data_IF_562575849854
#
_entry.id   IF_562575849854
#
_cell.length_a   1.000
_cell.length_b   1.000
_cell.length_c   1.000
_cell.angle_alpha   90.00
_cell.angle_beta   90.00
_cell.angle_gamma   90.00
#
_symmetry.space_group_name_H-M   'P 1'
#
loop_
_entity.id
_entity.type
_entity.pdbx_description
1 polymer ?
#
# COMPACT_ATOMS: atom_id res chain seq x y z
N UNK A 1 62.54 97.59 -59.86
CA UNK A 1 62.39 97.08 -61.39
C UNK A 1 62.15 95.20 -60.94
N UNK A 2 60.36 95.59 -60.94
CA UNK A 2 59.65 94.16 -61.11
C UNK A 2 59.96 92.96 -62.61
N UNK A 3 60.16 92.45 -61.83
CA UNK A 3 60.59 91.58 -63.53
C UNK A 3 59.13 90.34 -62.91
N UNK A 4 57.91 90.74 -63.74
CA UNK A 4 56.88 90.07 -64.16
C UNK A 4 57.51 88.70 -64.30
N UNK A 5 57.12 88.12 -64.33
CA UNK A 5 57.16 86.53 -64.23
C UNK A 5 56.31 86.23 -66.01
N UNK A 6 56.63 86.08 -66.87
CA UNK A 6 55.68 86.15 -68.32
C UNK A 6 55.39 84.42 -68.41
N UNK A 7 55.27 84.10 -67.85
CA UNK A 7 54.97 82.34 -68.38
C UNK A 7 54.25 82.39 -69.75
N UNK A 8 54.56 81.96 -71.09
CA UNK A 8 54.14 81.83 -72.10
C UNK A 8 53.14 80.98 -71.87
N UNK A 9 51.72 81.76 -73.06
CA UNK A 9 50.36 80.61 -72.39
C UNK A 9 50.48 78.94 -72.88
N UNK A 10 51.09 78.95 -74.06
CA UNK A 10 51.81 77.51 -74.38
C UNK A 10 52.22 76.66 -73.64
N UNK A 11 53.16 76.64 -72.49
CA UNK A 11 53.29 76.35 -71.78
C UNK A 11 52.47 75.67 -70.52
N UNK A 12 51.59 76.71 -70.35
CA UNK A 12 50.11 76.96 -69.31
C UNK A 12 49.34 75.69 -69.63
N UNK A 13 48.98 75.58 -71.41
CA UNK A 13 48.08 74.46 -71.88
C UNK A 13 48.57 72.85 -71.37
N UNK A 14 49.71 73.03 -71.58
CA UNK A 14 50.51 71.46 -71.54
C UNK A 14 50.54 70.93 -70.39
N UNK A 15 50.49 71.44 -68.73
CA UNK A 15 50.50 71.43 -67.46
C UNK A 15 48.81 70.94 -67.31
N UNK A 16 48.16 71.64 -67.68
CA UNK A 16 46.71 71.70 -67.54
C UNK A 16 45.97 70.40 -68.39
N UNK A 17 46.63 70.34 -68.68
CA UNK A 17 46.48 68.84 -69.87
C UNK A 17 46.62 67.98 -69.45
N UNK A 18 47.92 67.78 -68.61
CA UNK A 18 48.69 66.61 -67.63
C UNK A 18 47.89 66.31 -66.63
N UNK A 19 47.43 67.98 -65.71
CA UNK A 19 46.82 67.91 -64.36
C UNK A 19 45.07 67.22 -64.63
N UNK A 20 44.36 67.39 -65.78
CA UNK A 20 43.04 66.42 -66.19
C UNK A 20 43.33 65.37 -66.15
N UNK A 21 44.17 64.59 -67.24
CA UNK A 21 44.37 63.28 -67.25
C UNK A 21 44.99 62.75 -66.11
N UNK A 22 45.56 63.17 -65.23
CA UNK A 22 45.94 62.42 -64.14
C UNK A 22 44.43 62.28 -63.14
N UNK A 23 43.94 63.86 -62.95
CA UNK A 23 42.62 63.67 -62.52
C UNK A 23 41.59 62.64 -63.01
N UNK A 24 41.35 62.50 -64.11
CA UNK A 24 40.87 61.46 -65.05
C UNK A 24 41.08 60.12 -64.55
N UNK A 25 42.25 59.73 -64.74
CA UNK A 25 43.35 58.46 -64.15
C UNK A 25 42.55 57.97 -62.95
N UNK A 26 42.88 58.96 -62.16
CA UNK A 26 42.73 58.91 -60.42
C UNK A 26 40.92 59.02 -59.49
N UNK A 27 40.21 59.41 -60.77
CA UNK A 27 38.72 59.59 -60.54
C UNK A 27 38.33 58.06 -60.97
N UNK A 28 38.93 57.76 -62.35
CA UNK A 28 38.28 56.49 -62.80
C UNK A 28 38.63 54.82 -61.69
N UNK A 29 39.80 55.06 -60.99
CA UNK A 29 40.18 54.36 -60.27
C UNK A 29 39.72 54.17 -58.32
N UNK A 30 39.19 55.65 -58.12
CA UNK A 30 38.51 55.38 -56.93
C UNK A 30 36.94 54.65 -57.19
N UNK A 31 35.95 55.36 -58.57
CA UNK A 31 35.11 54.70 -58.63
C UNK A 31 35.40 53.37 -59.02
N UNK A 32 36.63 52.75 -59.19
CA UNK A 32 36.42 51.33 -59.26
C UNK A 32 36.45 50.59 -57.64
N UNK A 33 37.35 51.64 -56.70
CA UNK A 33 37.35 50.84 -55.50
C UNK A 33 36.29 50.80 -54.87
N UNK A 34 35.52 52.08 -54.68
CA UNK A 34 33.66 52.44 -54.33
C UNK A 34 32.75 51.77 -55.26
N UNK A 35 32.77 51.06 -56.17
CA UNK A 35 32.33 50.33 -56.75
C UNK A 35 32.04 48.71 -56.18
N UNK A 36 33.84 48.06 -55.93
CA UNK A 36 33.91 47.04 -55.48
C UNK A 36 33.36 47.17 -53.67
N UNK A 37 33.85 48.25 -53.42
CA UNK A 37 33.32 48.42 -51.52
C UNK A 37 31.91 48.11 -51.69
N UNK A 38 31.10 49.02 -52.41
CA UNK A 38 29.48 48.55 -51.89
C UNK A 38 28.89 47.55 -52.51
N UNK A 39 29.46 46.81 -53.76
CA UNK A 39 29.46 45.49 -54.09
C UNK A 39 29.77 44.62 -53.01
N UNK A 40 30.53 44.51 -52.44
CA UNK A 40 31.39 43.74 -51.05
C UNK A 40 30.05 43.88 -50.12
N UNK A 41 29.54 45.10 -49.95
CA UNK A 41 28.77 45.64 -48.95
C UNK A 41 27.32 44.71 -48.93
N UNK A 42 26.74 45.31 -50.24
CA UNK A 42 26.06 44.69 -50.89
C UNK A 42 25.51 42.75 -50.46
N UNK A 43 26.62 42.09 -50.63
CA UNK A 43 26.92 40.86 -50.72
C UNK A 43 26.92 40.47 -49.82
N UNK A 44 27.34 41.18 -48.37
CA UNK A 44 27.56 40.99 -46.98
C UNK A 44 26.15 41.21 -46.15
N UNK A 45 25.09 42.19 -47.03
CA UNK A 45 24.17 42.45 -46.50
C UNK A 45 23.18 40.98 -46.75
N UNK A 46 23.28 40.92 -47.90
CA UNK A 46 22.15 39.75 -48.43
C UNK A 46 22.80 38.24 -47.57
N UNK A 47 23.70 38.03 -47.37
CA UNK A 47 23.85 36.99 -46.38
C UNK A 47 23.35 37.43 -45.20
N UNK A 48 23.52 38.58 -44.33
CA UNK A 48 22.81 38.74 -43.27
C UNK A 48 21.71 38.49 -43.33
N UNK A 49 20.54 39.40 -44.22
CA UNK A 49 19.51 39.51 -44.74
C UNK A 49 19.00 38.02 -44.50
N UNK A 50 19.75 36.89 -45.27
CA UNK A 50 19.35 35.48 -45.62
C UNK A 50 19.63 34.90 -43.86
N UNK A 51 20.35 35.30 -43.47
CA UNK A 51 20.86 34.64 -42.19
C UNK A 51 19.78 34.81 -40.82
N UNK A 52 19.37 36.38 -40.98
CA UNK A 52 18.69 36.59 -40.48
C UNK A 52 16.94 35.92 -40.71
N UNK A 53 16.69 35.72 -41.73
CA UNK A 53 15.36 34.80 -42.50
C UNK A 53 15.36 33.21 -41.66
N UNK A 54 16.52 32.85 -41.94
CA UNK A 54 16.57 31.22 -41.39
C UNK A 54 16.68 31.28 -39.89
N UNK A 55 16.73 32.58 -39.05
CA UNK A 55 16.69 32.29 -37.59
C UNK A 55 15.72 33.00 -37.37
N UNK A 56 14.58 33.60 -37.94
CA UNK A 56 13.42 33.55 -38.12
C UNK A 56 12.22 32.52 -37.97
N UNK A 57 12.67 31.61 -38.86
CA UNK A 57 12.29 30.23 -39.51
C UNK A 57 12.89 29.04 -38.12
N UNK A 58 13.93 29.55 -37.53
CA UNK A 58 14.11 28.47 -36.29
C UNK A 58 13.02 29.17 -34.87
N UNK A 59 13.01 30.69 -35.04
CA UNK A 59 12.29 31.05 -33.95
C UNK A 59 11.03 30.19 -34.01
N UNK A 60 10.19 30.65 -34.98
CA UNK A 60 8.98 30.10 -35.28
C UNK A 60 8.69 28.80 -35.06
N UNK A 61 9.46 27.71 -35.46
CA UNK A 61 9.47 26.56 -35.26
C UNK A 61 9.86 25.77 -33.16
N UNK A 62 10.90 26.85 -32.79
CA UNK A 62 10.60 26.91 -31.32
C UNK A 62 9.50 26.82 -30.75
N UNK A 63 9.22 27.77 -31.07
CA UNK A 63 7.09 28.55 -30.73
C UNK A 63 6.28 27.50 -30.90
N UNK A 64 6.49 27.35 -32.13
CA UNK A 64 5.72 25.69 -32.29
C UNK A 64 5.68 24.11 -30.97
N UNK A 65 6.86 24.32 -30.96
CA UNK A 65 7.56 23.42 -30.12
C UNK A 65 6.85 23.59 -28.78
N UNK A 66 6.89 24.79 -28.52
CA UNK A 66 6.84 25.18 -26.73
C UNK A 66 5.20 24.89 -26.51
N UNK A 67 4.71 25.54 -27.85
CA UNK A 67 3.04 25.32 -27.89
C UNK A 67 2.63 23.96 -27.68
N UNK A 68 3.05 22.85 -28.72
CA UNK A 68 3.14 21.33 -28.46
C UNK A 68 3.55 21.22 -27.25
N UNK A 69 4.64 21.28 -26.89
CA UNK A 69 4.99 21.04 -25.23
C UNK A 69 3.82 21.00 -24.23
N UNK A 70 3.44 22.61 -23.96
CA UNK A 70 2.33 23.36 -22.99
C UNK A 70 1.25 22.55 -23.30
N UNK A 71 0.87 22.12 -24.48
CA UNK A 71 -0.47 21.19 -24.66
C UNK A 71 0.07 19.74 -23.89
N UNK A 72 0.90 19.16 -24.52
CA UNK A 72 1.41 17.77 -23.61
C UNK A 72 1.57 17.67 -22.45
N UNK A 73 1.87 18.61 -21.41
CA UNK A 73 1.70 19.09 -20.08
C UNK A 73 0.32 18.58 -19.62
N UNK A 74 -0.33 20.14 -20.00
CA UNK A 74 -1.99 19.94 -19.79
C UNK A 74 -3.02 18.46 -19.81
N UNK A 75 -2.26 17.86 -20.87
CA UNK A 75 -2.70 16.42 -21.52
C UNK A 75 -2.28 15.58 -20.06
N UNK A 76 -1.18 15.47 -19.96
CA UNK A 76 -0.45 14.61 -19.04
C UNK A 76 -0.57 15.17 -17.31
N UNK A 77 -1.63 16.51 -17.10
CA UNK A 77 -1.40 16.94 -15.86
C UNK A 77 -2.86 16.41 -15.60
N UNK A 78 -3.78 16.28 -16.79
CA UNK A 78 -5.52 16.19 -16.80
C UNK A 78 -5.15 14.40 -16.36
N UNK A 79 -4.44 13.49 -17.35
CA UNK A 79 -4.34 12.13 -17.34
C UNK A 79 -4.20 11.53 -16.22
N UNK A 80 -2.69 12.50 -15.07
CA UNK A 80 -2.83 12.17 -14.07
C UNK A 80 -3.40 12.43 -13.03
N UNK A 81 -4.74 13.27 -12.62
CA UNK A 81 -5.57 13.80 -11.94
C UNK A 81 -6.97 13.05 -12.49
N UNK A 82 -7.19 12.01 -13.54
CA UNK A 82 -7.96 11.17 -14.15
C UNK A 82 -7.33 9.92 -13.47
N UNK A 83 -6.06 9.29 -12.72
CA UNK A 83 -5.79 8.00 -12.61
C UNK A 83 -5.47 8.34 -10.93
N UNK A 84 -5.35 9.31 -10.83
CA UNK A 84 -5.68 9.77 -9.38
C UNK A 84 -7.20 9.42 -8.50
N UNK A 85 -7.78 10.02 -9.22
CA UNK A 85 -9.15 9.83 -8.56
C UNK A 85 -9.98 8.62 -8.68
N UNK A 86 -9.32 7.81 -10.20
CA UNK A 86 -9.97 6.47 -9.94
C UNK A 86 -9.42 5.80 -9.33
N UNK A 87 -8.17 5.93 -9.09
CA UNK A 87 -6.94 5.51 -7.23
C UNK A 87 -7.88 5.28 -6.05
N UNK A 88 -8.25 6.99 -6.48
CA UNK A 88 -9.65 7.16 -4.72
C UNK A 88 -10.08 6.48 -5.01
N UNK A 89 -11.32 6.26 -6.02
CA UNK A 89 -12.59 5.38 -6.04
C UNK A 89 -12.35 4.12 -6.06
N UNK A 90 -10.99 3.13 -6.59
CA UNK A 90 -10.89 2.30 -6.25
C UNK A 90 -10.30 1.65 -4.75
N UNK A 91 -9.78 2.23 -3.92
CA UNK A 91 -9.44 2.89 -2.48
C UNK A 91 -11.00 2.84 -1.48
N UNK A 92 -11.61 3.44 -2.15
CA UNK A 92 -12.77 3.79 -1.19
C UNK A 92 -13.88 2.56 -1.57
N UNK A 93 -13.78 1.92 -2.74
CA UNK A 93 -14.57 0.68 -2.87
C UNK A 93 -13.77 -0.52 -2.14
N UNK A 94 -12.82 -0.75 -1.97
CA UNK A 94 -11.92 -1.66 -1.16
C UNK A 94 -12.24 -1.73 0.19
N UNK A 95 -12.25 -0.38 0.30
CA UNK A 95 -12.35 -0.20 2.13
C UNK A 95 -14.36 -0.83 2.39
N UNK A 96 -14.42 -0.33 1.39
CA UNK A 96 -16.02 -0.49 2.08
C UNK A 96 -16.85 -2.32 1.84
N UNK A 97 -15.37 -2.89 0.64
CA UNK A 97 -15.25 -4.61 0.09
C UNK A 97 -15.17 -5.37 1.59
N UNK A 98 -14.43 -4.63 2.21
CA UNK A 98 -13.66 -5.16 3.44
C UNK A 98 -14.22 -5.12 4.87
N UNK A 99 -15.05 -3.69 4.99
CA UNK A 99 -16.50 -3.49 5.45
C UNK A 99 -17.49 -4.40 5.86
N UNK A 100 -18.07 -4.23 4.86
CA UNK A 100 -18.78 -5.74 4.11
C UNK A 100 -18.64 -7.31 4.37
N UNK A 101 -17.27 -7.93 4.01
CA UNK A 101 -16.65 -8.83 4.49
C UNK A 101 -16.48 -8.77 6.12
N UNK A 102 -16.24 -7.83 7.05
CA UNK A 102 -16.16 -8.01 8.27
C UNK A 102 -17.17 -7.96 9.15
N UNK A 103 -18.38 -7.88 8.28
CA UNK A 103 -19.73 -7.83 8.87
C UNK A 103 -20.10 -8.92 9.11
N UNK A 104 -19.77 -9.65 7.57
CA UNK A 104 -20.37 -11.03 7.19
C UNK A 104 -19.40 -11.88 8.28
N UNK A 105 -18.11 -11.94 8.97
CA UNK A 105 -17.19 -12.50 9.03
C UNK A 105 -17.84 -12.51 11.27
N UNK A 106 -18.08 -11.46 11.37
CA UNK A 106 -18.87 -11.19 12.64
C UNK A 106 -20.38 -11.83 12.83
N UNK A 107 -21.02 -11.83 11.69
CA UNK A 107 -22.42 -12.82 11.69
C UNK A 107 -22.07 -14.65 12.03
N UNK A 108 -21.28 -14.49 11.38
CA UNK A 108 -20.29 -16.17 11.21
C UNK A 108 -20.29 -16.51 12.43
N UNK A 109 -19.41 -15.55 12.84
CA UNK A 109 -18.89 -15.78 14.54
C UNK A 109 -19.61 -15.66 15.61
N UNK A 110 -20.61 -14.81 15.11
CA UNK A 110 -22.00 -14.75 16.16
C UNK A 110 -22.38 -15.84 15.96
N UNK A 111 -22.99 -16.84 14.79
CA UNK A 111 -23.91 -18.01 14.59
C UNK A 111 -23.40 -18.87 15.22
N UNK A 112 -22.06 -18.96 15.03
CA UNK A 112 -21.01 -20.40 15.21
C UNK A 112 -20.68 -20.20 16.50
N UNK A 113 -20.31 -19.44 17.50
CA UNK A 113 -20.90 -19.35 19.12
C UNK A 113 -21.99 -20.03 19.74
N UNK A 114 -23.27 -19.02 19.03
CA UNK A 114 -24.39 -19.37 19.16
C UNK A 114 -24.89 -20.97 19.35
N UNK A 115 -24.28 -21.39 18.18
CA UNK A 115 -25.06 -22.48 17.88
C UNK A 115 -23.58 -23.51 18.73
N UNK A 116 -22.60 -23.44 18.75
CA UNK A 116 -21.53 -23.74 19.92
C UNK A 116 -22.63 -23.94 21.65
N UNK A 117 -22.77 -22.98 21.74
CA UNK A 117 -23.48 -22.74 22.94
C UNK A 117 -24.98 -23.39 23.61
N UNK A 118 -25.58 -23.57 22.02
CA UNK A 118 -26.66 -24.31 22.11
C UNK A 118 -26.34 -25.99 22.00
N UNK A 119 -25.21 -26.25 21.00
CA UNK A 119 -25.12 -27.89 21.49
C UNK A 119 -24.59 -28.15 22.64
N UNK A 120 -23.71 -27.54 23.28
CA UNK A 120 -23.59 -28.02 24.81
C UNK A 120 -24.18 -27.76 25.72
N UNK A 121 -25.65 -26.67 25.66
CA UNK A 121 -26.56 -26.83 26.20
C UNK A 121 -27.25 -28.29 26.20
N UNK A 122 -27.61 -28.43 24.88
CA UNK A 122 -28.32 -29.85 24.63
C UNK A 122 -27.23 -31.13 24.98
N UNK A 123 -25.83 -31.20 24.67
CA UNK A 123 -25.69 -31.97 25.57
C UNK A 123 -25.33 -32.62 26.79
N UNK A 124 -25.38 -31.44 27.55
CA UNK A 124 -25.25 -30.95 29.18
C UNK A 124 -27.13 -31.93 29.58
N UNK A 125 -27.92 -31.29 28.77
CA UNK A 125 -29.16 -31.48 28.98
C UNK A 125 -29.50 -33.26 29.22
N UNK A 126 -28.98 -33.99 27.85
CA UNK A 126 -28.77 -35.45 26.95
C UNK A 126 -27.92 -36.10 28.50
N UNK A 127 -26.46 -35.62 29.11
CA UNK A 127 -26.24 -36.61 30.16
C UNK A 127 -26.94 -36.19 31.49
N UNK A 128 -27.38 -35.02 31.77
CA UNK A 128 -28.78 -35.44 33.14
C UNK A 128 -29.80 -35.93 33.15
N UNK A 129 -30.28 -36.65 31.30
CA UNK A 129 -31.41 -37.10 31.59
C UNK A 129 -30.71 -38.82 30.84
N UNK A 130 -29.48 -39.03 31.37
CA UNK A 130 -28.87 -40.38 30.29
C UNK A 130 -28.56 -41.04 32.10
N UNK A 131 -28.47 -42.39 31.84
CA UNK A 131 -28.98 -43.32 33.24
C UNK A 131 -27.59 -43.43 33.63
N UNK A 132 -26.56 -42.81 33.13
CA UNK A 132 -24.92 -42.76 34.02
C UNK A 132 -24.63 -41.45 34.39
N UNK A 133 -25.04 -40.88 34.34
CA UNK A 133 -25.44 -39.28 35.26
C UNK A 133 -26.14 -40.09 36.82
N UNK A 134 -27.64 -40.64 36.44
CA UNK A 134 -27.96 -41.07 38.20
C UNK A 134 -26.45 -42.31 38.66
N UNK A 135 -26.00 -43.08 38.05
CA UNK A 135 -24.87 -43.99 38.28
C UNK A 135 -23.96 -42.79 38.88
N UNK A 136 -23.46 -41.48 38.77
CA UNK A 136 -22.48 -41.03 38.62
C UNK A 136 -23.05 -40.31 40.15
N UNK A 137 -23.99 -39.56 40.37
CA UNK A 137 -24.89 -39.48 41.39
C UNK A 137 -25.02 -40.30 42.41
N UNK A 138 -25.17 -41.37 42.01
CA UNK A 138 -25.03 -42.43 43.51
C UNK A 138 -24.05 -42.73 44.01
N UNK A 139 -22.91 -43.07 43.12
CA UNK A 139 -21.53 -43.01 43.26
C UNK A 139 -21.05 -41.89 44.33
N UNK A 140 -21.28 -40.91 43.85
CA UNK A 140 -20.96 -39.45 44.86
C UNK A 140 -21.71 -39.54 45.93
N UNK A 141 -22.95 -39.55 45.86
CA UNK A 141 -23.95 -39.38 46.95
C UNK A 141 -23.45 -40.12 48.21
N UNK A 142 -23.20 -42.17 47.79
CA UNK A 142 -22.69 -42.75 48.33
C UNK A 142 -21.55 -42.40 49.06
N UNK A 143 -20.26 -42.00 48.39
CA UNK A 143 -19.34 -41.56 49.23
C UNK A 143 -19.00 -40.67 50.35
N UNK A 144 -20.16 -39.43 49.86
CA UNK A 144 -20.20 -38.04 50.56
C UNK A 144 -21.07 -38.64 52.47
N UNK A 145 -21.87 -40.57 51.65
CA UNK A 145 -22.60 -40.92 52.70
C UNK A 145 -22.12 -41.59 54.02
N UNK A 146 -20.88 -42.19 53.10
CA UNK A 146 -19.48 -42.96 53.95
C UNK A 146 -18.79 -42.29 54.50
N UNK A 147 -18.35 -41.02 53.96
CA UNK A 147 -17.41 -39.80 54.61
C UNK A 147 -18.09 -39.94 56.11
N UNK A 148 -19.40 -39.14 55.83
CA UNK A 148 -19.90 -38.70 56.82
C UNK A 148 -20.69 -39.75 58.37
N UNK A 149 -20.84 -40.98 58.04
CA UNK A 149 -20.86 -42.06 58.59
C UNK A 149 -19.80 -42.01 59.40
N UNK A 150 -18.83 -42.31 59.13
CA UNK A 150 -17.80 -43.09 59.67
C UNK A 150 -17.18 -41.38 60.33
N UNK A 151 -17.52 -40.62 59.70
CA UNK A 151 -17.03 -38.67 60.47
C UNK A 151 -17.74 -39.08 62.00
N UNK A 152 -19.13 -39.65 61.61
CA UNK A 152 -20.23 -39.43 62.83
C UNK A 152 -19.69 -40.50 64.10
N UNK A 153 -19.35 -41.48 63.41
CA UNK A 153 -19.06 -42.88 64.25
C UNK A 153 -17.79 -42.53 64.88
N UNK A 154 -16.83 -41.62 64.44
CA UNK A 154 -15.52 -41.57 64.87
C UNK A 154 -15.82 -40.67 66.51
N UNK A 155 -16.51 -39.41 66.15
CA UNK A 155 -16.99 -38.37 67.10
C UNK A 155 -18.19 -39.19 68.60
N UNK A 156 -18.83 -40.23 67.90
CA UNK A 156 -19.59 -40.85 69.04
C UNK A 156 -18.19 -41.82 69.86
N UNK A 157 -17.69 -42.47 69.11
CA UNK A 157 -15.92 -43.42 69.91
C UNK A 157 -15.28 -42.71 70.60
N UNK A 158 -14.84 -41.07 70.53
CA UNK A 158 -14.25 -40.28 70.89
C UNK A 158 -15.18 -39.51 72.37
N UNK A 159 -16.20 -39.79 72.21
CA UNK A 159 -17.61 -39.93 73.36
C UNK A 159 -17.72 -40.72 74.79
N UNK A 160 -16.96 -41.77 74.32
CA UNK A 160 -17.12 -43.15 74.91
C UNK A 160 -17.74 -44.04 74.36
N UNK A 161 -18.46 -44.10 73.28
CA UNK A 161 -19.40 -45.07 72.69
C UNK A 161 -18.44 -46.43 72.47
N UNK A 162 -19.02 -47.52 72.86
CA UNK A 162 -18.64 -48.63 72.74
C UNK A 162 -19.46 -49.68 71.65
N UNK A 163 -18.92 -50.30 70.75
CA UNK A 163 -19.47 -50.97 69.78
C UNK A 163 -20.26 -52.50 70.48
N UNK A 164 -20.57 -52.42 71.65
CA UNK A 164 -20.85 -54.43 72.71
C UNK A 164 -21.95 -53.60 72.97
N UNK A 165 -22.91 -52.45 72.95
CA UNK A 165 -24.12 -52.01 73.27
C UNK A 165 -24.87 -51.54 72.27
N UNK A 166 -24.17 -52.58 71.04
CA UNK A 166 -25.01 -52.35 70.06
C UNK A 166 -26.57 -53.01 69.57
N UNK A 167 -27.72 -52.75 69.09
CA UNK A 167 -28.35 -54.05 67.92
C UNK A 167 -27.31 -54.66 67.27
N UNK A 168 -27.74 -55.72 66.64
CA UNK A 168 -27.14 -56.44 65.69
C UNK A 168 -26.87 -56.39 64.63
N UNK A 169 -27.90 -54.69 63.89
CA UNK A 169 -28.61 -54.35 62.82
C UNK A 169 -27.43 -53.34 62.36
N UNK A 170 -26.80 -52.48 63.66
CA UNK A 170 -25.59 -51.77 63.33
C UNK A 170 -24.42 -52.11 62.96
N UNK A 171 -23.81 -53.37 63.16
CA UNK A 171 -22.17 -53.34 62.85
C UNK A 171 -22.61 -54.55 61.54
N UNK A 172 -24.34 -55.10 61.03
CA UNK A 172 -24.23 -55.50 59.69
C UNK A 172 -24.50 -54.39 58.96
N UNK A 173 -25.01 -53.27 59.23
CA UNK A 173 -24.49 -51.93 58.40
C UNK A 173 -23.37 -51.47 57.70
N UNK A 174 -22.41 -51.69 58.80
CA UNK A 174 -21.30 -51.61 58.65
C UNK A 174 -20.25 -52.25 57.85
N UNK A 175 -20.73 -53.82 58.52
CA UNK A 175 -20.28 -54.70 57.09
C UNK A 175 -20.59 -54.44 55.90
N UNK A 176 -21.86 -54.37 55.67
CA UNK A 176 -21.94 -53.91 54.29
C UNK A 176 -21.58 -52.62 53.17
N UNK A 177 -21.48 -51.69 53.92
CA UNK A 177 -20.98 -50.69 53.99
C UNK A 177 -19.74 -50.66 53.16
N UNK A 178 -18.86 -51.00 54.15
CA UNK A 178 -17.31 -51.40 53.87
C UNK A 178 -17.25 -52.43 52.44
N UNK A 179 -18.03 -53.59 52.14
CA UNK A 179 -18.63 -54.08 51.15
C UNK A 179 -18.63 -53.66 49.95
N UNK A 180 -19.62 -52.99 50.35
CA UNK A 180 -20.36 -52.35 48.75
C UNK A 180 -19.23 -51.28 48.01
N UNK A 181 -18.02 -50.60 48.89
CA UNK A 181 -17.22 -49.56 48.18
C UNK A 181 -16.39 -50.13 47.45
N UNK A 182 -15.66 -51.91 47.50
CA UNK A 182 -14.41 -52.05 46.92
C UNK A 182 -15.37 -52.96 45.53
N UNK A 183 -16.42 -53.27 45.50
CA UNK A 183 -17.01 -53.86 44.45
C UNK A 183 -17.32 -52.58 42.95
N UNK A 184 -17.00 -51.49 43.06
CA UNK A 184 -17.53 -50.26 42.07
C UNK A 184 -16.20 -50.22 41.80
N UNK A 185 -15.02 -50.60 41.43
CA UNK A 185 -13.75 -49.73 40.61
C UNK A 185 -13.59 -50.92 39.34
N UNK A 186 -14.29 -52.19 38.95
CA UNK A 186 -14.01 -53.14 37.82
C UNK A 186 -14.89 -52.82 36.63
N UNK A 187 -15.48 -51.43 36.28
CA UNK A 187 -16.38 -51.50 35.20
C UNK A 187 -15.80 -50.13 34.73
N UNK A 188 -14.69 -49.83 34.26
CA UNK A 188 -14.34 -48.71 33.36
C UNK A 188 -13.22 -49.59 32.85
N UNK A 189 -13.40 -50.68 31.79
CA UNK A 189 -12.52 -50.98 30.24
C UNK A 189 -13.49 -51.28 29.64
N UNK A 190 -13.57 -50.11 28.92
CA UNK A 190 -13.76 -50.82 26.97
C UNK A 190 -14.63 -49.34 26.56
N UNK A 191 -13.45 -48.51 25.37
CA UNK A 191 -13.53 -48.53 24.52
C UNK A 191 -12.46 -47.44 24.07
N UNK A 192 -11.61 -48.34 23.32
CA UNK A 192 -10.48 -47.72 22.67
C UNK A 192 -10.46 -48.08 21.26
N UNK A 193 -11.33 -47.72 20.53
CA UNK A 193 -10.99 -47.47 19.03
C UNK A 193 -11.59 -46.95 17.51
N UNK A 194 -10.52 -46.53 17.16
CA UNK A 194 -10.18 -46.02 15.41
C UNK A 194 -10.74 -44.22 15.39
N UNK A 195 -10.10 -43.64 15.01
CA UNK A 195 -9.61 -43.14 13.78
C UNK A 195 -8.49 -42.17 13.46
N UNK A 196 -7.53 -42.71 13.08
CA UNK A 196 -6.54 -42.25 12.01
C UNK A 196 -7.09 -41.72 10.72
N UNK A 197 -6.70 -40.36 10.33
CA UNK A 197 -6.26 -40.15 9.30
C UNK A 197 -5.32 -39.89 8.52
N UNK A 198 -5.47 -41.15 6.92
CA UNK A 198 -4.28 -40.78 5.95
C UNK A 198 -3.78 -39.32 5.97
N UNK A 199 -2.68 -39.41 5.40
CA UNK A 199 -1.43 -38.29 4.88
C UNK A 199 -1.74 -37.53 4.10
#
# INVERSE_FOLDING_TARGET
MSRKNVMSDSNRSYYLCWEELVAIVWGGEMVKRLTHAHRRANASRQKFDEALGRHAEVLARLEELEALRAREEEEAKSQREALEAELLAEREARVAEKEAMEVELEEYQARSEQEAERLKGEAREEFLKSPEFDVLLGKRAFSYFKDGFWGCLAQFRDHGYSEEEHPTSFLDLQQALAKLGDEEEEEEEDQEEYNTPPS
#
